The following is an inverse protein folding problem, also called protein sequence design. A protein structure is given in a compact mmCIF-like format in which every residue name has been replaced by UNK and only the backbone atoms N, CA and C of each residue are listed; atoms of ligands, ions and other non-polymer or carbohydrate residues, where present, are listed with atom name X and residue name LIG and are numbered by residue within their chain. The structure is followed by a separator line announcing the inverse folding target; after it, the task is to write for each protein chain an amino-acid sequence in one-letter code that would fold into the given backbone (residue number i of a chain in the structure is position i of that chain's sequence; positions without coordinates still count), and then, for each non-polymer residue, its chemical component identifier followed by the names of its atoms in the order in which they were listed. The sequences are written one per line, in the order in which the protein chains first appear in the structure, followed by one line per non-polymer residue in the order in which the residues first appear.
data_IF_669309881846
#
_entry.id   IF_669309881846
#
_cell.length_a   1.000
_cell.length_b   1.000
_cell.length_c   1.000
_cell.angle_alpha   90.00
_cell.angle_beta   90.00
_cell.angle_gamma   90.00
#
_symmetry.space_group_name_H-M   'P 1'
#
loop_
_entity.id
_entity.type
_entity.pdbx_description
1 polymer ?
#
# COMPACT_ATOMS: atom_id res chain seq x y z
N UNK A 1 18.98 17.55 -3.02
CA UNK A 1 17.61 17.81 -3.24
C UNK A 1 17.23 17.16 -4.14
N UNK A 2 16.04 16.57 -4.21
CA UNK A 2 15.27 15.83 -5.57
C UNK A 2 14.84 16.99 -6.61
N UNK A 3 14.81 17.08 -7.62
CA UNK A 3 14.34 18.44 -9.10
C UNK A 3 13.79 17.17 -10.21
N UNK A 4 12.99 17.64 -10.62
CA UNK A 4 12.08 17.20 -11.63
C UNK A 4 12.99 18.22 -13.11
N UNK A 5 13.71 17.78 -14.23
CA UNK A 5 13.90 18.66 -15.34
C UNK A 5 12.87 18.42 -16.67
N UNK A 6 12.76 19.14 -17.57
CA UNK A 6 12.33 18.78 -18.69
C UNK A 6 12.87 19.95 -19.47
N UNK A 7 13.68 19.34 -20.73
CA UNK A 7 14.24 19.76 -21.50
C UNK A 7 14.29 19.81 -23.01
N UNK A 8 14.60 20.39 -24.04
CA UNK A 8 14.87 19.75 -25.44
C UNK A 8 16.28 20.07 -25.70
N UNK A 9 16.80 18.08 -25.86
CA UNK A 9 18.00 18.15 -26.64
C UNK A 9 18.00 17.55 -27.78
N UNK A 10 19.09 18.13 -28.25
CA UNK A 10 19.53 17.96 -29.94
C UNK A 10 19.35 16.71 -29.93
N UNK A 11 18.49 15.96 -31.11
CA UNK A 11 19.02 14.39 -31.40
C UNK A 11 19.86 14.28 -32.20
N UNK A 12 20.97 14.10 -31.40
CA UNK A 12 22.16 14.10 -32.20
C UNK A 12 23.56 13.12 -31.33
N UNK A 13 23.96 11.54 -31.66
CA UNK A 13 24.90 10.91 -30.97
C UNK A 13 25.47 12.31 -30.06
N UNK A 14 25.88 11.57 -28.64
CA UNK A 14 27.19 12.00 -27.75
C UNK A 14 26.21 13.49 -26.88
N UNK A 15 24.67 13.69 -27.71
CA UNK A 15 24.14 14.87 -26.62
C UNK A 15 23.93 14.80 -25.47
N UNK A 16 22.98 13.17 -25.00
CA UNK A 16 23.14 13.11 -24.04
C UNK A 16 23.83 12.79 -22.71
N UNK A 17 25.10 12.08 -23.30
CA UNK A 17 27.03 11.82 -23.02
C UNK A 17 27.32 12.93 -22.30
N UNK A 18 27.38 14.31 -22.96
CA UNK A 18 27.49 15.84 -23.39
C UNK A 18 27.03 15.96 -21.89
N UNK A 19 25.69 16.09 -21.70
CA UNK A 19 24.79 16.62 -20.62
C UNK A 19 25.29 15.95 -19.41
N UNK A 20 25.21 14.48 -19.40
CA UNK A 20 25.48 13.38 -18.09
C UNK A 20 27.06 13.84 -18.08
N UNK A 21 28.15 14.30 -18.46
CA UNK A 21 29.39 14.47 -18.05
C UNK A 21 29.42 15.59 -16.92
N UNK A 22 28.25 16.61 -17.43
CA UNK A 22 28.08 17.81 -16.54
C UNK A 22 27.46 17.56 -15.51
N UNK A 23 26.67 16.87 -15.37
CA UNK A 23 26.20 16.79 -14.53
C UNK A 23 26.73 15.98 -13.25
N UNK A 24 27.50 14.42 -13.32
CA UNK A 24 28.78 13.91 -12.66
C UNK A 24 29.54 15.08 -12.54
N UNK A 25 30.07 15.90 -13.20
CA UNK A 25 31.42 17.04 -12.81
C UNK A 25 30.65 17.55 -11.22
N UNK A 26 29.44 17.90 -11.52
CA UNK A 26 29.20 18.71 -10.16
C UNK A 26 28.25 17.81 -9.41
N UNK A 27 28.76 16.30 -9.10
CA UNK A 27 28.26 15.78 -8.12
C UNK A 27 26.59 15.66 -8.05
N UNK A 28 26.19 15.75 -9.39
CA UNK A 28 24.54 15.91 -9.78
C UNK A 28 23.97 14.09 -9.93
N UNK A 29 23.08 13.37 -9.88
CA UNK A 29 23.16 11.83 -9.59
C UNK A 29 21.32 11.85 -10.65
N UNK A 30 21.61 11.89 -12.28
CA UNK A 30 20.73 11.56 -12.49
C UNK A 30 19.57 9.97 -12.16
N UNK A 31 18.65 10.25 -11.65
CA UNK A 31 17.94 8.78 -11.26
C UNK A 31 17.50 8.66 -12.22
N UNK A 32 16.57 9.19 -13.02
CA UNK A 32 15.70 8.84 -13.88
C UNK A 32 15.92 9.57 -15.39
N UNK A 33 15.35 9.37 -16.38
CA UNK A 33 15.86 10.02 -17.53
C UNK A 33 13.97 9.08 -18.49
N UNK A 34 13.43 9.92 -19.05
CA UNK A 34 12.25 9.79 -19.75
C UNK A 34 12.59 10.53 -20.98
N UNK A 35 12.27 9.66 -22.49
CA UNK A 35 12.72 10.88 -23.00
C UNK A 35 11.25 10.77 -24.45
N UNK A 36 11.10 11.51 -24.96
CA UNK A 36 10.06 11.85 -25.64
C UNK A 36 9.99 12.65 -27.24
N UNK A 37 10.03 11.80 -28.19
CA UNK A 37 9.92 12.32 -29.59
C UNK A 37 9.04 13.61 -29.52
N UNK A 38 9.60 14.72 -29.90
CA UNK A 38 8.72 15.93 -30.86
C UNK A 38 8.97 16.52 -32.35
N UNK A 39 8.84 17.05 -32.76
CA UNK A 39 8.99 17.93 -34.38
C UNK A 39 10.17 18.93 -33.99
N UNK A 40 10.85 19.42 -33.24
CA UNK A 40 12.10 19.75 -33.04
C UNK A 40 13.12 19.11 -32.61
N UNK A 41 12.56 17.90 -32.47
CA UNK A 41 14.02 17.22 -31.45
C UNK A 41 13.31 16.06 -30.59
N UNK A 42 14.52 15.75 -29.33
CA UNK A 42 13.71 14.83 -28.21
C UNK A 42 13.70 15.84 -27.08
N UNK A 43 12.45 15.48 -26.09
CA UNK A 43 12.02 16.30 -24.89
C UNK A 43 12.24 15.51 -24.29
N UNK A 44 13.47 15.82 -23.06
CA UNK A 44 14.36 14.78 -21.73
C UNK A 44 13.46 15.32 -20.44
N UNK A 45 12.79 14.20 -19.79
CA UNK A 45 12.47 14.59 -18.62
C UNK A 45 13.73 13.95 -17.95
N UNK A 46 14.57 14.21 -17.08
CA UNK A 46 15.32 13.75 -16.03
C UNK A 46 14.72 14.28 -14.81
N UNK A 47 14.79 13.24 -13.58
CA UNK A 47 15.13 13.22 -12.53
C UNK A 47 16.47 13.14 -11.23
N UNK A 48 16.76 14.34 -11.27
CA UNK A 48 18.60 14.30 -10.06
C UNK A 48 18.08 14.64 -8.93
N UNK A 49 19.69 14.57 -8.31
CA UNK A 49 19.66 14.29 -7.18
C UNK A 49 21.04 15.35 -7.04
N UNK A 50 20.78 16.17 -6.17
CA UNK A 50 21.53 17.75 -6.24
C UNK A 50 21.98 17.46 -4.29
N UNK A 51 23.35 18.03 -4.32
CA UNK A 51 23.98 18.04 -2.77
C UNK A 51 22.87 19.62 -2.21
N UNK A 52 23.51 20.09 -1.24
CA UNK A 52 22.31 21.33 -0.46
C UNK A 52 23.27 22.48 -1.36
N UNK A 53 22.21 23.63 -1.33
CA UNK A 53 22.54 24.97 -2.08
C UNK A 53 22.27 25.32 -3.79
N UNK A 54 22.06 23.51 -4.32
CA UNK A 54 21.52 24.39 -5.60
C UNK A 54 20.04 24.79 -5.55
N UNK A 55 19.99 25.55 -7.16
CA UNK A 55 18.43 26.14 -7.38
C UNK A 55 18.02 26.03 -8.53
N UNK A 56 17.00 26.35 -8.91
CA UNK A 56 16.04 25.87 -10.11
C UNK A 56 16.90 26.57 -11.02
N UNK A 57 17.50 27.70 -10.59
CA UNK A 57 18.24 28.74 -11.83
C UNK A 57 19.62 28.18 -11.95
N UNK A 58 20.43 27.66 -11.19
CA UNK A 58 21.47 26.94 -11.36
C UNK A 58 21.69 25.51 -12.00
N UNK A 59 20.53 24.41 -11.88
CA UNK A 59 20.25 23.74 -13.10
C UNK A 59 19.81 24.37 -14.14
N UNK A 60 19.07 25.05 -14.61
CA UNK A 60 18.93 26.00 -15.95
C UNK A 60 19.70 26.41 -16.34
N UNK A 61 20.84 26.98 -16.01
CA UNK A 61 21.77 27.04 -16.46
C UNK A 61 23.21 26.12 -17.12
N UNK A 62 23.28 25.06 -16.36
CA UNK A 62 24.50 23.56 -16.36
C UNK A 62 23.82 23.07 -17.84
N UNK A 63 22.57 23.10 -17.41
CA UNK A 63 21.46 21.96 -18.49
C UNK A 63 21.33 23.09 -20.00
N UNK A 64 21.37 24.62 -20.24
CA UNK A 64 21.43 25.42 -21.05
C UNK A 64 22.95 25.11 -21.39
N UNK A 65 24.13 24.94 -20.75
CA UNK A 65 25.28 24.75 -20.88
C UNK A 65 25.67 23.36 -21.60
N UNK A 66 24.70 22.51 -21.62
CA UNK A 66 24.95 21.33 -22.14
C UNK A 66 24.18 21.17 -23.70
N UNK A 67 23.90 22.27 -23.94
CA UNK A 67 23.34 23.02 -25.40
C UNK A 67 21.62 22.54 -25.36
N UNK A 68 21.17 22.34 -24.71
CA UNK A 68 19.55 22.22 -24.10
C UNK A 68 18.98 23.45 -24.14
N UNK A 69 17.53 23.26 -24.77
CA UNK A 69 16.75 24.66 -24.86
C UNK A 69 15.13 24.36 -24.04
N UNK A 70 14.52 25.42 -23.85
CA UNK A 70 13.51 25.43 -23.70
C UNK A 70 13.28 24.61 -21.86
N UNK A 71 14.26 24.23 -21.25
CA UNK A 71 14.47 24.19 -19.97
C UNK A 71 13.13 24.37 -18.74
N UNK A 72 12.57 23.29 -18.32
CA UNK A 72 11.48 23.51 -16.67
C UNK A 72 12.34 22.82 -16.26
N UNK A 73 12.57 23.52 -14.71
CA UNK A 73 12.88 23.35 -13.20
C UNK A 73 12.11 23.38 -12.39
N UNK A 74 11.90 22.13 -11.66
CA UNK A 74 10.81 21.88 -10.26
C UNK A 74 11.46 21.38 -9.15
N UNK A 75 11.18 21.17 -7.85
CA UNK A 75 11.88 20.84 -6.99
C UNK A 75 10.30 19.63 -7.29
N UNK A 76 10.58 18.39 -6.95
CA UNK A 76 10.10 17.22 -6.54
C UNK A 76 9.77 16.45 -5.65
N UNK A 77 9.17 15.50 -5.12
CA UNK A 77 9.82 14.51 -3.93
C UNK A 77 9.92 12.84 -4.74
N UNK A 78 9.91 12.04 -3.51
CA UNK A 78 10.47 10.27 -4.52
C UNK A 78 9.45 9.81 -4.99
N UNK A 79 8.22 10.47 -5.16
CA UNK A 79 7.39 9.46 -5.53
C UNK A 79 7.26 9.31 -7.44
N UNK A 80 8.10 10.30 -7.71
CA UNK A 80 8.24 10.24 -9.67
C UNK A 80 9.59 9.32 -9.63
N UNK A 81 9.87 8.91 -8.86
CA UNK A 81 10.78 8.07 -8.71
C UNK A 81 10.38 6.52 -8.87
N UNK A 82 8.64 6.30 -9.18
CA UNK A 82 8.20 5.63 -9.59
C UNK A 82 8.37 4.84 -10.76
N UNK A 83 8.64 4.08 -11.71
CA UNK A 83 8.70 3.54 -13.22
C UNK A 83 7.41 4.02 -13.87
N UNK A 84 7.80 4.73 -14.93
CA UNK A 84 6.54 5.08 -15.54
C UNK A 84 4.88 4.31 -15.91
N UNK A 85 5.19 3.00 -16.38
CA UNK A 85 4.18 2.20 -16.64
C UNK A 85 3.35 2.23 -15.16
N UNK A 86 4.42 1.96 -13.82
CA UNK A 86 3.72 1.70 -12.58
C UNK A 86 2.80 2.84 -12.37
N UNK A 87 2.80 4.56 -12.65
CA UNK A 87 2.24 5.59 -12.41
C UNK A 87 1.30 5.66 -13.37
N UNK A 88 1.43 5.43 -14.83
CA UNK A 88 0.38 5.01 -15.64
C UNK A 88 -1.10 4.24 -14.80
N UNK A 89 -0.80 3.08 -14.33
CA UNK A 89 -1.67 2.26 -13.86
C UNK A 89 -2.21 2.60 -13.01
N UNK A 90 -1.50 3.26 -11.84
CA UNK A 90 -1.76 3.66 -10.88
C UNK A 90 -3.03 5.00 -11.29
N UNK A 91 -3.20 5.44 -12.04
CA UNK A 91 -3.25 6.56 -12.70
C UNK A 91 -4.77 6.34 -13.20
N UNK A 92 -4.71 5.03 -14.15
CA UNK A 92 -6.21 4.53 -14.31
C UNK A 92 -7.13 3.60 -12.91
N UNK A 93 -6.25 3.21 -12.44
CA UNK A 93 -6.97 2.71 -10.71
C UNK A 93 -7.90 4.08 -10.12
N UNK A 94 -7.10 5.46 -10.59
CA UNK A 94 -7.88 6.85 -9.70
C UNK A 94 -8.65 7.05 -10.73
N UNK A 95 -8.95 7.37 -11.79
CA UNK A 95 -10.10 7.74 -13.31
C UNK A 95 -11.04 6.95 -12.94
N UNK A 96 -10.82 5.33 -13.08
CA UNK A 96 -11.69 4.28 -12.60
C UNK A 96 -12.63 4.67 -11.16
N UNK A 97 -11.97 4.91 -10.09
CA UNK A 97 -12.79 5.99 -9.08
C UNK A 97 -13.42 7.10 -9.13
N UNK A 98 -12.74 7.96 -9.93
CA UNK A 98 -12.97 9.28 -9.84
C UNK A 98 -12.47 9.73 -11.21
N UNK A 99 -13.39 9.71 -12.46
CA UNK A 99 -13.67 9.90 -13.26
C UNK A 99 -13.65 11.68 -13.50
N UNK A 100 -14.27 12.20 -12.54
CA UNK A 100 -13.52 13.61 -12.33
C UNK A 100 -12.39 14.37 -12.21
N UNK A 101 -11.42 13.38 -11.58
CA UNK A 101 -10.28 13.79 -11.49
C UNK A 101 -9.34 14.16 -12.34
N UNK A 102 -9.48 14.02 -13.53
CA UNK A 102 -8.70 13.73 -15.05
C UNK A 102 -7.52 14.49 -14.85
N UNK A 103 -8.30 15.97 -14.68
CA UNK A 103 -6.58 17.48 -14.92
C UNK A 103 -5.77 16.75 -13.46
N UNK A 104 -5.90 16.94 -12.75
CA UNK A 104 -5.40 16.64 -11.26
C UNK A 104 -4.30 14.98 -11.36
N UNK A 105 -4.72 13.98 -11.95
CA UNK A 105 -4.28 13.09 -11.86
C UNK A 105 -3.50 12.77 -13.14
N UNK A 106 -3.41 14.10 -14.36
CA UNK A 106 -2.59 13.52 -15.64
C UNK A 106 -1.89 14.94 -14.59
N UNK A 107 -1.89 15.96 -14.32
CA UNK A 107 -0.94 16.79 -13.69
C UNK A 107 -0.13 16.44 -12.65
N UNK A 108 -0.65 15.39 -11.79
CA UNK A 108 0.31 14.53 -11.07
C UNK A 108 0.85 13.03 -11.92
N UNK A 109 0.67 13.04 -12.98
CA UNK A 109 1.72 12.02 -13.74
C UNK A 109 3.00 12.82 -13.64
N UNK A 110 2.65 14.36 -15.01
CA UNK A 110 3.36 14.91 -15.33
C UNK A 110 4.16 15.73 -14.98
N UNK A 111 3.53 16.82 -14.03
CA UNK A 111 3.85 17.83 -13.41
C UNK A 111 4.20 19.19 -14.27
N UNK A 112 3.85 19.11 -15.38
CA UNK A 112 4.23 20.45 -16.30
C UNK A 112 2.93 20.68 -16.94
N UNK A 113 2.67 22.02 -17.06
CA UNK A 113 1.50 22.18 -17.74
C UNK A 113 1.56 22.18 -19.07
N UNK A 114 2.44 21.95 -19.68
CA UNK A 114 2.31 21.88 -21.30
C UNK A 114 2.95 20.44 -21.31
N UNK A 115 1.81 19.68 -22.47
CA UNK A 115 1.91 18.70 -22.93
C UNK A 115 2.17 18.46 -24.11
N UNK A 116 3.61 17.43 -24.60
CA UNK A 116 3.82 16.81 -26.22
C UNK A 116 2.74 16.11 -26.60
N UNK A 117 2.20 16.02 -27.79
CA UNK A 117 1.23 15.24 -28.47
C UNK A 117 1.23 13.50 -27.95
N UNK A 118 2.98 13.14 -27.81
CA UNK A 118 3.02 11.75 -27.49
C UNK A 118 1.78 11.60 -25.99
N UNK A 119 1.92 12.74 -24.96
CA UNK A 119 1.27 12.53 -23.95
C UNK A 119 -0.14 13.04 -23.82
N UNK A 120 -0.13 13.87 -24.61
CA UNK A 120 -1.97 13.70 -24.90
C UNK A 120 -2.98 12.21 -25.48
N UNK A 121 -2.25 11.83 -26.49
CA UNK A 121 -2.05 10.44 -26.81
C UNK A 121 -2.43 9.10 -26.21
N UNK A 122 -1.45 9.48 -24.70
CA UNK A 122 -1.42 8.80 -23.65
C UNK A 122 -2.38 9.03 -22.67
N UNK A 123 -2.56 10.58 -22.66
CA UNK A 123 -3.66 10.77 -21.37
C UNK A 123 -5.22 10.16 -22.15
N UNK A 124 -5.38 10.33 -23.62
CA UNK A 124 -6.43 9.89 -24.30
C UNK A 124 -6.76 8.64 -23.60
N UNK A 125 -5.49 7.58 -23.56
CA UNK A 125 -6.25 6.40 -23.64
C UNK A 125 -5.88 5.43 -22.58
N UNK A 126 -5.70 6.48 -21.57
CA UNK A 126 -5.96 6.84 -19.96
C UNK A 126 -7.19 6.73 -19.77
N UNK A 127 -7.77 7.70 -19.76
CA UNK A 127 -8.97 7.50 -19.71
C UNK A 127 -10.30 6.91 -20.37
N UNK A 128 -9.62 6.48 -21.54
CA UNK A 128 -10.76 5.50 -22.44
C UNK A 128 -10.96 4.32 -21.41
N UNK A 129 -9.90 3.47 -21.12
CA UNK A 129 -9.64 2.22 -20.24
C UNK A 129 -10.44 2.97 -19.29
N UNK A 130 -9.78 4.05 -18.79
CA UNK A 130 -10.47 4.04 -17.22
C UNK A 130 -12.24 4.09 -17.11
N UNK A 131 -12.39 5.05 -18.28
CA UNK A 131 -14.04 5.07 -18.88
C UNK A 131 -14.82 3.76 -18.65
N UNK A 132 -13.84 2.54 -19.52
CA UNK A 132 -14.32 1.42 -19.55
C UNK A 132 -14.27 0.42 -18.60
N UNK A 133 -13.44 0.61 -18.03
CA UNK A 133 -13.08 -0.14 -16.92
C UNK A 133 -14.38 0.83 -15.53
N UNK A 134 -14.94 1.57 -15.67
CA UNK A 134 -16.03 1.67 -14.71
C UNK A 134 -16.90 1.60 -15.02
N UNK A 135 -17.08 1.76 -16.59
CA UNK A 135 -18.30 0.71 -17.17
C UNK A 135 -18.80 -0.72 -16.45
N UNK A 136 -17.40 -1.08 -16.71
CA UNK A 136 -17.82 -2.74 -16.42
C UNK A 136 -17.49 -3.23 -14.78
N UNK A 137 -17.42 -1.70 -14.14
CA UNK A 137 -17.40 -1.97 -12.60
C UNK A 137 -18.58 -1.18 -11.88
N UNK A 138 -19.49 -1.23 -13.40
CA UNK A 138 -21.20 -0.75 -12.16
C UNK A 138 -21.40 -2.18 -11.92
N UNK A 139 -21.00 -2.59 -11.06
CA UNK A 139 -21.79 -3.21 -9.83
C UNK A 139 -22.89 -2.43 -9.08
N UNK A 140 -24.31 -2.54 -8.71
CA UNK A 140 -24.61 -1.67 -7.87
C UNK A 140 -24.41 -0.97 -7.13
N UNK A 141 -24.00 0.12 -7.13
CA UNK A 141 -23.32 1.33 -5.89
C UNK A 141 -24.33 0.94 -4.59
N UNK A 142 -24.13 0.79 -3.65
CA UNK A 142 -24.84 0.32 -2.38
C UNK A 142 -24.07 2.06 -1.97
N UNK A 143 -25.43 2.82 -2.32
CA UNK A 143 -25.52 4.03 -1.81
C UNK A 143 -25.33 4.24 -0.54
N UNK A 144 -24.44 4.74 0.20
CA UNK A 144 -24.57 4.99 1.74
C UNK A 144 -25.31 6.04 2.34
N UNK A 145 -25.42 6.34 3.53
CA UNK A 145 -25.95 7.22 4.48
C UNK A 145 -24.98 8.37 4.50
N UNK A 146 -25.17 9.86 3.71
CA UNK A 146 -24.49 10.48 3.44
C UNK A 146 -24.43 11.82 4.56
N UNK A 147 -23.27 11.95 4.87
CA UNK A 147 -23.15 13.12 6.01
C UNK A 147 -24.49 14.05 6.25
N UNK A 148 -25.21 14.04 7.50
CA UNK A 148 -26.16 14.59 7.56
C UNK A 148 -28.22 13.98 7.35
N UNK A 149 -27.67 12.71 6.97
CA UNK A 149 -28.45 11.87 7.12
C UNK A 149 -28.99 11.00 7.81
N UNK A 150 -28.25 11.28 9.12
CA UNK A 150 -28.33 10.66 10.89
C UNK A 150 -26.72 11.48 11.31
N UNK A 151 -26.90 11.10 12.72
CA UNK A 151 -25.75 11.08 13.90
C UNK A 151 -25.29 9.40 13.73
N UNK A 152 -23.85 9.26 13.66
CA UNK A 152 -23.50 8.03 13.93
C UNK A 152 -23.55 7.33 14.92
N UNK A 153 -24.13 6.41 15.35
CA UNK A 153 -23.69 5.79 16.94
C UNK A 153 -23.00 4.99 16.73
N UNK A 154 -21.65 4.95 18.16
CA UNK A 154 -20.45 4.24 17.81
C UNK A 154 -21.11 3.01 19.03
N UNK A 155 -20.93 1.58 18.61
CA UNK A 155 -21.07 0.38 19.40
C UNK A 155 -20.11 -0.47 19.26
N UNK A 156 -19.99 -1.34 19.78
CA UNK A 156 -19.12 -2.45 19.69
C UNK A 156 -19.44 -3.38 18.83
N UNK A 157 -18.70 -3.75 17.72
CA UNK A 157 -18.81 -4.36 16.62
C UNK A 157 -18.90 -6.20 16.92
N UNK A 158 -19.51 -6.56 16.40
CA UNK A 158 -19.76 -8.35 16.21
C UNK A 158 -19.28 -8.48 14.96
N UNK A 159 -19.42 -10.35 14.78
CA UNK A 159 -19.79 -10.73 13.64
C UNK A 159 -21.03 -10.61 11.81
N UNK A 160 -21.71 -10.20 13.10
CA UNK A 160 -23.28 -9.55 12.11
C UNK A 160 -22.87 -8.35 11.08
N UNK A 161 -21.86 -8.07 11.70
CA UNK A 161 -21.33 -6.46 11.27
C UNK A 161 -20.65 -6.91 9.74
N UNK A 162 -20.38 -7.79 9.65
CA UNK A 162 -19.36 -7.92 8.60
C UNK A 162 -19.29 -7.58 7.50
N UNK A 163 -21.14 -7.74 7.12
CA UNK A 163 -21.89 -7.58 5.47
C UNK A 163 -21.36 -6.06 5.28
N UNK A 164 -22.31 -5.32 6.10
CA UNK A 164 -21.97 -4.27 6.69
C UNK A 164 -20.62 -3.48 6.46
N UNK A 165 -19.70 -3.99 7.22
CA UNK A 165 -18.69 -3.63 7.15
C UNK A 165 -17.40 -3.84 5.51
N UNK A 166 -18.07 -5.07 5.05
CA UNK A 166 -17.86 -5.09 3.49
C UNK A 166 -18.15 -3.74 2.53
N UNK A 167 -19.80 -3.49 2.72
CA UNK A 167 -20.34 -2.27 2.02
C UNK A 167 -19.11 -1.16 2.64
N UNK A 168 -18.83 -0.98 3.61
CA UNK A 168 -18.76 0.53 3.92
C UNK A 168 -16.97 0.39 3.12
N UNK A 169 -16.38 -0.87 3.61
CA UNK A 169 -15.17 -0.58 2.33
C UNK A 169 -15.56 -0.90 1.26
N UNK A 170 -15.92 -0.97 -0.01
CA UNK A 170 -16.70 -0.36 -0.45
C UNK A 170 -16.79 1.04 -1.50
N UNK A 171 -17.19 1.72 -0.32
CA UNK A 171 -17.38 3.02 -0.79
C UNK A 171 -15.90 3.81 0.10
N UNK A 172 -15.14 3.32 0.74
CA UNK A 172 -13.99 4.25 0.71
C UNK A 172 -13.50 4.52 -0.22
N UNK A 173 -12.61 5.27 -0.64
CA UNK A 173 -11.30 5.43 -1.71
C UNK A 173 -10.63 4.29 -1.51
N UNK A 174 -9.56 4.15 -2.56
CA UNK A 174 -8.22 3.16 -2.69
C UNK A 174 -7.41 4.23 -1.61
N UNK A 175 -7.24 5.77 -1.18
CA UNK A 175 -6.47 6.25 -0.67
C UNK A 175 -6.47 5.82 0.60
N UNK A 176 -8.01 6.09 1.19
CA UNK A 176 -8.70 5.48 2.56
C UNK A 176 -8.44 4.09 2.80
N UNK A 177 -8.36 3.13 2.15
CA UNK A 177 -7.84 1.91 2.05
C UNK A 177 -6.92 1.78 2.08
N UNK A 178 -5.76 2.20 1.39
CA UNK A 178 -4.47 1.91 1.57
C UNK A 178 -4.05 3.04 3.09
N UNK A 179 -4.27 3.52 2.89
CA UNK A 179 -4.18 4.53 4.39
C UNK A 179 -3.98 3.81 5.44
N UNK A 180 -5.38 2.55 5.41
CA UNK A 180 -6.04 1.71 6.62
C UNK A 180 -5.06 -0.01 6.67
N UNK A 181 -4.30 0.14 5.20
CA UNK A 181 -3.95 -1.25 5.54
C UNK A 181 -2.41 -1.08 4.65
N UNK A 182 -1.76 -0.20 4.14
CA UNK A 182 -0.14 0.03 4.32
C UNK A 182 -0.20 -1.12 2.87
N UNK A 183 -0.93 -1.36 2.81
CA UNK A 183 -0.87 -2.60 1.10
C UNK A 183 -2.11 -2.45 0.30
N UNK A 184 -2.40 -2.44 -1.02
CA UNK A 184 -3.35 -2.27 -2.04
C UNK A 184 -4.37 -3.38 -1.77
N UNK A 185 -5.19 -3.35 -0.92
CA UNK A 185 -6.40 -3.85 -0.88
C UNK A 185 -7.96 -3.32 -1.58
N UNK A 186 -8.09 -3.94 -2.58
CA UNK A 186 -9.12 -3.62 -3.59
C UNK A 186 -10.67 -4.08 -2.93
N UNK A 187 -10.50 -5.51 -2.79
CA UNK A 187 -11.74 -6.02 -2.16
C UNK A 187 -11.63 -6.29 -0.73
N UNK A 188 -12.76 -6.31 -0.18
CA UNK A 188 -12.74 -6.83 1.52
C UNK A 188 -13.61 -8.45 1.31
N UNK A 189 -12.67 -9.40 1.76
CA UNK A 189 -13.25 -10.74 1.66
C UNK A 189 -14.50 -11.02 2.70
N UNK A 190 -15.77 -11.49 3.05
CA UNK A 190 -16.89 -11.24 4.07
C UNK A 190 -15.59 -12.17 5.38
N UNK A 191 -14.93 -13.02 5.04
CA UNK A 191 -14.27 -14.08 5.76
C UNK A 191 -13.26 -12.92 6.66
N UNK A 192 -12.74 -12.03 5.95
CA UNK A 192 -11.67 -10.90 6.46
C UNK A 192 -12.51 -9.51 7.56
N UNK A 193 -13.75 -9.35 6.45
CA UNK A 193 -14.51 -8.59 7.58
C UNK A 193 -14.89 -9.22 8.72
N UNK A 194 -15.02 -10.47 8.97
CA UNK A 194 -15.90 -10.94 10.21
C UNK A 194 -14.23 -10.70 11.18
N UNK A 195 -13.07 -11.17 11.14
CA UNK A 195 -12.30 -10.91 11.75
C UNK A 195 -11.59 -9.69 12.17
N UNK A 196 -12.07 -8.45 11.23
CA UNK A 196 -11.97 -7.18 11.71
C UNK A 196 -13.38 -6.60 12.64
N UNK A 197 -14.30 -7.28 12.65
CA UNK A 197 -15.42 -7.11 13.45
C UNK A 197 -15.38 -7.47 14.41
N UNK A 198 -14.63 -8.73 14.88
CA UNK A 198 -14.66 -9.77 15.90
C UNK A 198 -13.42 -9.70 16.19
N UNK A 199 -11.98 -9.36 15.92
CA UNK A 199 -10.68 -9.50 16.34
C UNK A 199 -10.41 -10.76 17.42
N UNK A 200 -10.14 -11.83 17.14
CA UNK A 200 -9.54 -12.37 18.71
C UNK A 200 -8.60 -11.59 19.68
N UNK A 201 -9.04 -12.29 20.67
CA UNK A 201 -8.25 -11.49 22.23
C UNK A 201 -8.49 -9.75 21.72
N UNK A 202 -9.38 -9.34 20.92
CA UNK A 202 -9.16 -7.82 20.52
C UNK A 202 -10.85 -7.15 20.99
N UNK A 203 -10.92 -6.06 20.29
CA UNK A 203 -12.04 -5.78 19.98
C UNK A 203 -12.49 -4.34 19.10
N UNK A 204 -13.42 -4.36 18.15
CA UNK A 204 -13.37 -2.90 17.17
C UNK A 204 -14.91 -2.50 17.62
N UNK A 205 -14.94 -1.13 17.17
CA UNK A 205 -16.13 -0.09 17.29
C UNK A 205 -16.38 0.28 15.96
N UNK A 206 -18.15 0.25 15.33
CA UNK A 206 -18.11 0.57 14.54
C UNK A 206 -19.08 1.80 15.21
N UNK A 207 -18.98 2.69 14.13
CA UNK A 207 -20.16 3.93 13.34
C UNK A 207 -21.01 3.45 12.83
N UNK A 208 -22.51 3.48 13.23
CA UNK A 208 -23.20 3.16 12.65
C UNK A 208 -24.75 4.02 12.30
N UNK A 209 -25.40 3.69 11.09
CA UNK A 209 -26.32 4.81 11.20
C UNK A 209 -27.92 3.46 10.20
N UNK A 210 -28.18 3.14 11.43
CA UNK A 210 -29.45 1.97 10.77
C UNK A 210 -28.42 0.98 10.62
N UNK A 211 -28.67 0.33 9.73
CA UNK A 211 -28.06 -1.14 9.36
C UNK A 211 -26.94 -0.76 8.69
N UNK A 212 -26.40 0.76 8.03
CA UNK A 212 -25.05 0.71 7.48
C UNK A 212 -24.10 0.87 8.61
N UNK A 213 -23.11 0.96 8.38
CA UNK A 213 -21.45 1.09 8.96
C UNK A 213 -20.78 2.39 8.03
N UNK A 214 -20.26 3.71 8.72
CA UNK A 214 -19.69 4.91 8.33
C UNK A 214 -18.50 4.79 8.74
N UNK A 215 -17.44 4.27 9.64
CA UNK A 215 -16.57 3.90 9.81
C UNK A 215 -16.17 2.77 11.20
N UNK A 216 -15.30 2.43 11.08
CA UNK A 216 -14.91 1.34 12.18
C UNK A 216 -13.33 1.85 12.49
N UNK A 217 -13.27 1.19 13.99
CA UNK A 217 -11.85 1.08 14.70
C UNK A 217 -11.55 -0.40 14.66
N UNK A 218 -9.99 -1.10 15.14
CA UNK A 218 -10.13 -1.85 15.16
C UNK A 218 -8.78 -2.21 16.66
N UNK A 219 -9.01 -2.66 17.38
CA UNK A 219 -7.70 -3.09 18.25
C UNK A 219 -7.11 -4.29 18.24
N UNK A 220 -6.08 -4.98 18.01
CA UNK A 220 -6.03 -6.64 18.19
C UNK A 220 -4.76 -6.76 18.67
N UNK A 221 -4.48 -7.92 19.52
CA UNK A 221 -3.09 -8.08 20.28
C UNK A 221 -1.90 -8.38 18.93
N UNK A 222 -0.92 -7.39 19.46
CA UNK A 222 0.44 -7.52 18.91
C UNK A 222 1.55 -8.68 19.77
N UNK A 223 1.68 -9.94 18.83
CA UNK A 223 1.44 -10.99 19.77
C UNK A 223 3.35 -10.93 19.80
N UNK A 224 4.08 -10.15 18.86
CA UNK A 224 5.42 -10.18 19.06
C UNK A 224 5.74 -8.79 19.40
N UNK A 225 4.95 -8.11 20.24
CA UNK A 225 5.68 -7.06 21.12
C UNK A 225 4.89 -7.21 22.16
N UNK A 226 4.38 -8.48 22.19
CA UNK A 226 3.67 -9.23 24.24
C UNK A 226 2.47 -8.79 24.46
N UNK A 227 1.90 -9.53 25.27
CA UNK A 227 0.35 -10.05 25.40
C UNK A 227 -0.65 -8.85 25.77
N UNK A 228 0.04 -7.48 26.76
CA UNK A 228 -0.28 -6.47 26.64
C UNK A 228 -0.30 -4.84 25.86
N UNK A 229 0.17 -5.40 24.46
CA UNK A 229 0.09 -4.88 23.07
C UNK A 229 -1.07 -5.12 22.14
N UNK A 230 -1.67 -3.76 22.11
CA UNK A 230 -2.63 -3.59 20.87
C UNK A 230 -2.22 -3.15 19.74
N UNK A 231 -2.12 -3.47 18.46
CA UNK A 231 -2.12 -3.14 17.14
C UNK A 231 -3.79 -1.96 16.93
N UNK A 232 -3.78 -1.06 17.08
CA UNK A 232 -4.96 0.16 17.06
C UNK A 232 -5.06 0.31 15.36
N UNK A 233 -5.79 0.32 14.84
CA UNK A 233 -6.25 1.16 13.26
C UNK A 233 -7.96 1.66 13.16
N UNK A 234 -7.52 2.84 11.99
CA UNK A 234 -8.98 3.31 11.82
C UNK A 234 -8.93 3.52 10.30
N UNK A 235 -10.78 3.06 9.77
CA UNK A 235 -11.05 3.51 8.47
C UNK A 235 -12.59 4.52 8.64
N UNK A 236 -12.48 5.41 7.85
CA UNK A 236 -13.86 6.07 8.10
C UNK A 236 -14.26 6.53 6.24
N UNK A 237 -14.95 6.24 5.82
CA UNK A 237 -15.77 6.29 5.21
C UNK A 237 -15.49 8.02 4.33
N UNK A 238 -14.82 8.21 3.70
CA UNK A 238 -14.37 9.47 2.79
C UNK A 238 -15.32 10.64 3.07
N UNK A 239 -16.41 10.86 3.13
CA UNK A 239 -17.77 11.29 2.92
C UNK A 239 -17.59 12.02 4.51
N UNK A 240 -17.29 11.29 5.41
CA UNK A 240 -17.39 11.13 6.96
C UNK A 240 -16.31 11.69 7.33
N UNK A 241 -15.26 11.87 6.79
CA UNK A 241 -14.08 12.25 7.60
C UNK A 241 -14.16 14.19 7.52
N UNK A 242 -12.94 14.50 7.96
CA UNK A 242 -13.25 15.72 8.51
C UNK A 242 -14.02 16.16 9.62
N UNK A 243 -15.08 15.70 10.38
CA UNK A 243 -16.28 16.00 11.26
C UNK A 243 -15.79 15.21 12.70
N UNK A 244 -14.22 14.66 12.67
CA UNK A 244 -14.01 14.10 14.49
C UNK A 244 -14.30 12.72 14.61
N UNK A 245 -15.13 12.05 13.68
CA UNK A 245 -15.74 10.85 13.75
C UNK A 245 -14.34 9.72 13.87
N UNK A 246 -13.37 9.74 13.17
CA UNK A 246 -12.10 8.74 13.49
C UNK A 246 -11.52 9.34 15.02
N UNK A 247 -11.48 10.55 15.57
CA UNK A 247 -11.02 10.70 16.75
C UNK A 247 -12.30 9.72 17.89
N UNK A 248 -13.12 10.00 17.72
CA UNK A 248 -14.42 9.63 18.50
C UNK A 248 -14.20 7.91 18.39
N UNK A 249 -13.79 7.21 17.09
CA UNK A 249 -13.76 5.98 17.05
C UNK A 249 -12.40 5.56 17.84
N UNK A 250 -11.38 6.07 17.39
CA UNK A 250 -10.26 6.02 18.65
C UNK A 250 -10.06 5.98 19.84
N UNK A 251 -10.20 6.72 20.01
CA UNK A 251 -10.68 6.80 21.23
C UNK A 251 -11.44 5.55 22.15
N UNK A 252 -12.86 5.41 22.07
CA UNK A 252 -13.56 4.48 22.53
C UNK A 252 -12.84 3.00 22.12
N UNK A 253 -12.17 3.07 21.36
CA UNK A 253 -11.10 1.10 20.71
C UNK A 253 -10.37 1.45 21.90
N UNK A 254 -9.59 2.45 22.22
CA UNK A 254 -8.60 2.70 23.40
C UNK A 254 -9.08 2.50 24.29
N UNK A 255 -10.14 3.02 24.87
CA UNK A 255 -11.04 2.72 25.99
C UNK A 255 -11.53 1.46 26.04
N UNK A 256 -11.94 0.70 25.38
CA UNK A 256 -12.20 -0.91 25.15
C UNK A 256 -10.84 -1.80 25.16
N UNK A 257 -9.72 -1.25 24.59
CA UNK A 257 -8.50 -2.19 24.76
C UNK A 257 -7.85 -1.83 26.34
N UNK A 258 -7.88 -0.85 27.14
CA UNK A 258 -8.26 -1.02 28.56
C UNK A 258 -8.91 -1.77 28.88
N UNK A 259 -9.90 -2.18 29.00
CA UNK A 259 -10.69 -3.03 29.45
C UNK A 259 -10.25 -4.10 29.20
N UNK A 260 -9.55 -4.54 28.19
CA UNK A 260 -8.91 -6.01 28.27
C UNK A 260 -7.58 -6.22 28.16
N UNK A 261 -7.10 -4.82 29.33
CA UNK A 261 -5.80 -4.85 29.94
C UNK A 261 -4.65 -4.57 29.06
N UNK A 262 -4.85 -4.33 28.02
CA UNK A 262 -3.80 -3.16 27.24
C UNK A 262 -3.12 -2.17 28.13
N UNK A 263 -1.46 -2.47 28.29
CA UNK A 263 -0.96 -1.18 28.95
C UNK A 263 -0.24 0.12 27.50
N UNK A 264 -0.45 -0.73 26.21
CA UNK A 264 -0.07 -0.05 25.38
C UNK A 264 -0.88 0.08 23.60
N UNK A 265 -1.04 0.78 23.34
CA UNK A 265 -1.81 0.67 21.60
C UNK A 265 -0.59 1.14 20.77
N UNK A 266 -0.16 0.52 19.65
CA UNK A 266 0.36 0.65 18.36
C UNK A 266 -0.60 1.22 17.49
N UNK A 267 0.02 1.93 16.92
CA UNK A 267 -0.59 2.38 15.20
C UNK A 267 0.59 2.42 13.81
N UNK A 268 0.32 1.75 13.18
CA UNK A 268 1.78 2.28 11.84
C UNK A 268 0.50 3.43 11.07
N UNK A 269 1.16 4.20 11.04
CA UNK A 269 0.97 6.08 9.93
C UNK A 269 1.75 6.12 8.93
N UNK A 270 1.23 6.09 7.87
CA UNK A 270 1.83 6.67 6.66
C UNK A 270 2.31 8.28 7.07
N UNK A 271 3.73 8.83 6.76
CA UNK A 271 3.94 10.16 7.25
C UNK A 271 3.10 11.56 6.58
N UNK A 272 2.92 10.95 5.40
CA UNK A 272 1.97 11.86 4.52
C UNK A 272 0.25 11.98 5.46
N UNK A 273 -0.12 10.83 6.00
CA UNK A 273 -1.06 10.81 6.70
C UNK A 273 -1.44 11.57 7.63
N UNK A 274 -1.39 13.02 7.64
CA UNK A 274 -1.52 14.05 8.65
C UNK A 274 -2.92 14.36 9.46
N UNK A 275 -3.82 13.43 8.84
CA UNK A 275 -5.65 13.49 9.05
C UNK A 275 -5.48 12.24 10.46
N UNK A 276 -3.91 11.18 10.52
CA UNK A 276 -4.04 10.35 11.11
C UNK A 276 -3.57 10.72 12.55
N UNK A 277 -2.80 11.88 12.08
CA UNK A 277 -1.69 11.99 13.06
C UNK A 277 -1.93 13.56 13.87
N UNK A 278 -2.74 14.30 12.98
CA UNK A 278 -3.69 14.87 13.76
C UNK A 278 -4.92 14.13 15.08
N UNK A 279 -5.03 13.30 14.32
CA UNK A 279 -6.09 12.41 15.60
C UNK A 279 -5.29 12.10 16.45
N UNK A 280 -4.12 11.51 16.39
CA UNK A 280 -3.52 10.55 17.42
C UNK A 280 -3.07 11.89 18.30
N UNK A 281 -2.76 13.00 18.28
CA UNK A 281 -2.37 13.92 19.02
C UNK A 281 -3.46 14.80 19.60
N UNK A 282 -4.32 14.55 18.92
CA UNK A 282 -6.14 15.18 19.42
C UNK A 282 -6.43 14.34 20.68
N UNK A 283 -5.69 13.25 21.09
CA UNK A 283 -5.90 12.15 22.14
C UNK A 283 -5.18 12.92 23.52
N UNK A 284 -4.00 13.49 23.21
CA UNK A 284 -3.43 14.48 24.58
C UNK A 284 -2.81 13.55 25.49
N UNK A 285 -2.41 12.12 24.69
CA UNK A 285 -1.95 10.95 25.73
C UNK A 285 -0.69 10.85 25.41
N UNK A 286 0.16 10.51 26.10
CA UNK A 286 2.08 10.38 25.45
C UNK A 286 2.12 9.59 25.19
N UNK A 287 2.93 9.60 23.75
CA UNK A 287 3.35 9.05 22.40
C UNK A 287 4.73 9.22 22.30
N UNK A 288 4.93 7.85 21.94
CA UNK A 288 6.78 7.44 21.63
C UNK A 288 6.80 7.26 19.80
N UNK A 289 6.89 8.11 18.92
CA UNK A 289 7.05 8.23 17.18
C UNK A 289 8.11 7.54 16.94
N UNK A 290 8.55 6.08 16.30
CA UNK A 290 9.39 5.72 15.71
C UNK A 290 9.57 5.41 14.43
N UNK A 291 10.71 6.01 12.94
CA UNK A 291 10.90 5.55 11.55
C UNK A 291 10.81 3.79 11.75
N UNK A 292 9.60 3.34 10.99
CA UNK A 292 9.89 2.11 10.38
C UNK A 292 9.69 1.57 9.01
N UNK A 293 11.00 1.70 8.22
CA UNK A 293 10.78 1.97 6.97
C UNK A 293 10.21 3.03 6.27
N UNK A 294 9.28 3.43 5.23
CA UNK A 294 8.36 4.33 4.84
C UNK A 294 7.25 4.93 5.89
N UNK A 295 7.05 4.02 6.95
CA UNK A 295 5.67 4.66 7.93
C UNK A 295 6.38 4.48 9.48
N UNK A 296 5.50 5.78 9.99
CA UNK A 296 5.89 5.71 11.43
C UNK A 296 4.85 4.97 12.21
N UNK A 297 5.74 4.30 13.29
CA UNK A 297 5.13 3.22 14.18
C UNK A 297 4.87 4.38 15.23
N UNK A 298 3.91 4.55 15.65
CA UNK A 298 2.82 5.76 16.79
C UNK A 298 2.66 4.77 17.75
N UNK A 299 3.67 4.11 19.57
CA UNK A 299 2.82 3.95 20.38
C UNK A 299 2.57 5.05 21.32
N UNK A 300 1.36 4.89 21.30
CA UNK A 300 0.29 5.41 22.66
C UNK A 300 0.49 4.66 24.11
N UNK A 301 0.84 5.32 24.95
CA UNK A 301 0.98 4.68 26.55
C UNK A 301 -0.75 4.83 27.24
N UNK A 302 -1.35 3.39 27.11
CA UNK A 302 -2.82 3.54 28.03
C UNK A 302 -2.55 3.35 29.59
N UNK A 303 -1.38 3.57 30.18
CA UNK A 303 -1.38 3.21 31.85
C UNK A 303 -0.41 4.66 32.10
N UNK A 304 -0.07 5.10 32.94
CA UNK A 304 1.20 5.48 33.68
C UNK A 304 2.49 5.17 33.06
N UNK A 305 2.55 3.63 33.47
CA UNK A 305 4.15 3.17 33.95
C UNK A 305 4.72 2.74 31.97
N UNK A 306 3.93 2.69 31.18
CA UNK A 306 3.50 1.64 30.03
C UNK A 306 5.05 2.14 28.75
N UNK A 307 5.19 3.50 29.16
CA UNK A 307 6.26 4.18 28.48
C UNK A 307 7.96 4.44 28.72
N UNK A 308 7.90 4.22 30.44
CA UNK A 308 9.20 4.38 30.42
C UNK A 308 9.92 2.71 30.63
N UNK A 309 8.62 1.25 30.57
CA UNK A 309 9.45 -0.04 30.06
C UNK A 309 9.85 0.23 28.63
N UNK A 310 9.81 0.84 28.00
CA UNK A 310 10.00 1.30 26.11
C UNK A 310 10.79 1.72 25.72
N UNK A 311 11.85 2.52 27.22
CA UNK A 311 13.21 2.60 26.72
C UNK A 311 14.27 1.20 26.09
N UNK A 312 13.57 0.30 26.32
CA UNK A 312 14.91 -0.36 26.15
C UNK A 312 14.97 -1.55 24.87
N UNK A 313 13.10 -1.63 23.97
CA UNK A 313 13.23 -2.70 23.44
C UNK A 313 13.37 -2.25 21.93
N UNK A 314 14.47 -2.78 21.08
CA UNK A 314 14.56 -2.78 19.91
C UNK A 314 13.54 -2.06 19.11
N UNK A 315 13.55 -1.75 17.67
CA UNK A 315 12.11 -1.46 16.69
C UNK A 315 11.73 -3.03 16.60
N UNK A 316 10.62 -3.45 16.23
CA UNK A 316 9.85 -4.10 15.33
C UNK A 316 9.57 -3.97 14.21
N UNK A 317 9.89 -4.28 13.34
CA UNK A 317 9.44 -4.04 12.29
C UNK A 317 7.96 -4.61 11.66
N UNK A 318 6.88 -3.97 11.34
CA UNK A 318 5.83 -3.95 10.85
C UNK A 318 5.67 -4.82 9.74
N UNK A 319 5.67 -6.31 9.53
CA UNK A 319 5.24 -7.12 8.79
C UNK A 319 4.10 -6.77 7.82
N UNK A 320 4.29 -6.80 6.67
CA UNK A 320 3.28 -6.17 5.60
C UNK A 320 1.62 -6.89 5.78
N UNK A 321 2.23 -8.50 5.75
CA UNK A 321 1.22 -9.66 6.40
C UNK A 321 0.58 -9.51 7.13
N UNK A 322 0.71 -8.37 8.24
CA UNK A 322 -0.68 -8.38 9.21
C UNK A 322 -1.54 -7.46 8.68
N UNK A 323 -1.84 -6.65 8.06
CA UNK A 323 -2.67 -5.95 7.40
C UNK A 323 -4.00 -6.48 6.97
N UNK A 324 -3.20 -7.76 6.86
CA UNK A 324 -4.68 -8.91 6.41
C UNK A 324 -4.10 -10.13 7.70
N UNK A 325 -5.49 -10.02 8.30
CA UNK A 325 -5.43 -11.58 9.36
C UNK A 325 -4.74 -12.59 8.61
N UNK A 326 -3.67 -12.80 8.87
CA UNK A 326 -2.87 -13.78 7.95
C UNK A 326 -3.16 -15.71 8.46
N UNK A 327 -3.10 -16.20 7.61
CA UNK A 327 -3.48 -17.92 7.95
C UNK A 327 -2.40 -18.35 9.02
N UNK A 328 -3.52 -18.77 10.01
CA UNK A 328 -3.37 -19.54 11.50
C UNK A 328 -2.42 -21.11 10.84
N UNK A 329 -1.26 -20.48 10.22
CA UNK A 329 -0.16 -21.79 9.78
C UNK A 329 0.41 -22.15 11.20
N UNK A 330 -0.05 -23.35 11.70
CA UNK A 330 0.50 -23.95 13.11
C UNK A 330 1.78 -24.56 12.93
N UNK A 331 2.70 -23.72 13.64
CA UNK A 331 4.32 -24.22 13.37
C UNK A 331 4.35 -25.30 14.15
N UNK A 332 4.81 -26.65 13.39
CA UNK A 332 5.11 -27.91 14.07
C UNK A 332 6.89 -27.17 14.59
N UNK A 333 7.06 -27.64 15.89
CA UNK A 333 8.39 -27.54 16.26
C UNK A 333 9.47 -28.91 15.39
N UNK A 334 9.69 -27.56 14.02
CA UNK A 334 11.59 -28.62 13.92
C UNK A 334 12.26 -28.88 15.06
N UNK A 335 12.30 -29.96 14.37
CA UNK A 335 13.36 -30.73 15.83
C UNK A 335 14.94 -30.26 16.24
N UNK A 336 15.28 -30.82 17.56
CA UNK A 336 16.68 -30.77 18.04
C UNK A 336 17.17 -31.78 17.19
N UNK A 337 18.99 -31.11 17.37
CA UNK A 337 19.58 -32.11 16.48
C UNK A 337 19.97 -33.39 17.57
N UNK A 338 19.99 -34.83 16.89
CA UNK A 338 20.66 -35.91 17.72
C UNK A 338 21.38 -35.97 16.86
N UNK A 339 22.70 -37.23 17.67
CA UNK A 339 23.72 -37.19 16.84
C UNK A 339 24.25 -38.29 16.26
N UNK A 340 25.34 -38.75 15.42
CA UNK A 340 25.73 -39.53 15.02
C UNK A 340 25.48 -40.64 15.38
N UNK A 341 25.29 -41.90 14.94
CA UNK A 341 26.01 -43.40 14.59
C UNK A 341 26.11 -44.07 13.74
N UNK A 342 26.97 -43.78 12.99
CA UNK A 342 28.03 -45.08 12.19
C UNK A 342 27.67 -46.05 11.43
N UNK A 343 27.86 -46.21 10.29
CA UNK A 343 27.71 -47.75 9.06
C UNK A 343 27.17 -48.88 9.58
N UNK A 344 26.71 -48.95 8.60
CA UNK A 344 26.88 -50.63 7.50
C UNK A 344 26.32 -50.25 6.14
N UNK A 345 27.53 -50.64 5.24
CA UNK A 345 26.76 -50.73 4.34
C UNK A 345 27.33 -52.20 3.91
N UNK A 346 26.41 -52.76 2.38
CA UNK A 346 27.14 -53.18 1.47
C UNK A 346 26.45 -54.21 0.48
N UNK A 347 26.35 -54.06 -0.54
CA UNK A 347 25.51 -55.26 -1.39
C UNK A 347 25.47 -56.31 -1.93
N UNK A 348 24.25 -56.99 -2.06
CA UNK A 348 24.66 -57.83 -3.10
C UNK A 348 23.55 -59.06 -3.86
N UNK A 349 23.15 -59.28 -4.85
CA UNK A 349 22.68 -60.85 -6.01
C UNK A 349 21.80 -61.21 -5.21
N UNK A 350 20.86 -61.99 -5.79
CA UNK A 350 20.27 -62.61 -6.28
C UNK A 350 20.46 -64.16 -5.88
N UNK A 351 19.44 -64.74 -6.16
CA UNK A 351 19.15 -65.88 -7.11
C UNK A 351 17.53 -65.98 -7.51
N UNK A 352 17.54 -66.65 -8.26
CA UNK A 352 15.89 -66.65 -9.16
C UNK A 352 15.12 -68.08 -9.10
N UNK A 353 14.00 -68.37 -9.26
CA UNK A 353 13.11 -69.76 -9.91
C UNK A 353 12.37 -70.07 -8.72
N UNK A 354 11.18 -70.63 -8.74
CA UNK A 354 10.08 -71.09 -9.96
C UNK A 354 8.65 -71.47 -9.97
N UNK A 355 7.97 -71.23 -10.80
CA UNK A 355 6.69 -71.74 -11.55
C UNK A 355 5.76 -71.29 -10.45
N UNK A 356 4.20 -71.38 -10.94
CA UNK A 356 4.14 -71.55 -12.22
C UNK A 356 2.50 -71.17 -12.02
N UNK A 357 1.56 -70.57 -13.06
CA UNK A 357 0.15 -70.22 -13.31
C UNK A 357 -0.42 -69.51 -14.12
N UNK A 358 -0.22 -70.15 -15.91
CA UNK A 358 -0.90 -69.45 -16.89
C UNK A 358 -2.55 -69.78 -16.79
N UNK A 359 -3.20 -68.99 -17.46
CA UNK A 359 -2.94 -68.23 -18.80
C UNK A 359 -4.80 -67.64 -19.15
N UNK A 360 -5.10 -66.63 -19.65
CA UNK A 360 -4.72 -66.04 -20.75
C UNK A 360 -5.47 -64.51 -20.73
N UNK A 361 -5.26 -63.49 -21.87
CA UNK A 361 -5.88 -62.67 -22.49
C UNK A 361 -6.73 -62.52 -23.50
N UNK A 362 -7.82 -62.04 -23.83
CA UNK A 362 -7.99 -61.42 -25.01
C UNK A 362 -9.58 -60.13 -25.06
N UNK A 363 -9.79 -59.89 -26.01
CA UNK A 363 -11.28 -59.28 -26.16
C UNK A 363 -11.15 -57.61 -26.28
N UNK A 364 -10.76 -56.82 -27.05
CA UNK A 364 -11.13 -55.32 -27.29
C UNK A 364 -12.19 -55.83 -28.16
N UNK A 365 -13.50 -54.75 -28.71
CA UNK A 365 -13.97 -53.91 -29.59
C UNK A 365 -14.36 -52.49 -29.32
N UNK A 366 -14.58 -51.85 -30.57
CA UNK A 366 -14.88 -50.24 -31.13
C UNK A 366 -15.84 -50.27 -30.89
N UNK A 367 -16.91 -49.34 -30.97
CA UNK A 367 -18.18 -48.39 -31.05
C UNK A 367 -18.45 -47.30 -31.59
N UNK A 368 -18.71 -46.74 -32.79
CA UNK A 368 -19.27 -45.21 -33.13
C UNK A 368 -20.54 -44.69 -33.07
N UNK A 369 -20.17 -43.57 -33.19
CA UNK A 369 -21.21 -42.37 -33.14
C UNK A 369 -22.87 -42.85 -33.48
N UNK A 370 -23.61 -42.24 -33.77
CA UNK A 370 -24.22 -41.23 -34.55
C UNK A 370 -23.63 -39.78 -34.30
#
# INVERSE_FOLDING_TARGET
MLWKIRTELADRPGALAELAARCGADDINILSLEVFTAESGAVDELVVSTGVGWSAEDLTALVAEAGCVRTTVRPCQADVLSDAPTRYLRAVLRLVEDPLSVDDVLEALQGFGEYTPAEWARADVLVEIAARLAERLQEPVIDGPRPGSGVPELRRASVADADAVVAMHERCSHESRTRRYHVPMPKLTTRTARHLSAPAGGVSIVAGIGESVVGMATAAPWEELGGTTMEVAVLVEDGWQGRGLGAQLLRQVIGAARDLGADRAVCVVQPENAAMLRTIEGLRMRTRVVHDGDNLMVTVALSPESLSHAVDRPSVQYGRSRAIPARSQSARPTGQPAREHTLAALSALQPVADRAGAVDLDGADRGDRP
#
